data_IF_768827418481
#
_entry.id   IF_768827418481
#
_cell.length_a   1.000
_cell.length_b   1.000
_cell.length_c   1.000
_cell.angle_alpha   90.00
_cell.angle_beta   90.00
_cell.angle_gamma   90.00
#
_symmetry.space_group_name_H-M   'P 1'
#
loop_
_entity.id
_entity.type
_entity.pdbx_description
1 polymer ?
#
# COMPACT_ATOMS: atom_id res chain seq x y z
N UNK A 1 -21.22 -17.36 1.82
CA UNK A 1 -21.96 -16.72 0.88
C UNK A 1 -21.07 -15.80 1.91
N UNK A 2 -20.78 -14.49 1.01
CA UNK A 2 -19.65 -12.99 1.13
C UNK A 2 -21.37 -12.58 1.86
N UNK A 3 -21.27 -11.73 3.16
CA UNK A 3 -21.92 -10.48 3.88
C UNK A 3 -21.67 -9.28 2.78
N UNK A 4 -22.89 -9.07 2.45
CA UNK A 4 -22.87 -7.26 1.65
C UNK A 4 -23.68 -6.69 2.41
N UNK A 5 -24.27 -7.10 3.59
CA UNK A 5 -25.12 -5.68 4.18
C UNK A 5 -24.95 -4.51 4.27
N UNK A 6 -22.86 -4.60 4.62
CA UNK A 6 -23.16 -2.76 4.10
C UNK A 6 -22.91 -2.01 3.09
N UNK A 7 -22.54 -2.83 2.13
CA UNK A 7 -22.52 -2.43 0.69
C UNK A 7 -24.22 -1.91 0.26
N UNK A 8 -24.96 -3.06 0.40
CA UNK A 8 -26.48 -2.69 0.05
C UNK A 8 -27.47 -1.90 1.05
N UNK A 9 -26.69 -1.24 2.22
CA UNK A 9 -27.35 -0.20 3.06
C UNK A 9 -26.86 1.05 2.21
N UNK A 10 -25.77 1.29 1.45
CA UNK A 10 -25.95 2.65 0.91
C UNK A 10 -27.16 2.84 -0.43
N UNK A 11 -27.62 1.77 -0.79
CA UNK A 11 -28.55 1.72 -1.82
C UNK A 11 -30.17 2.56 -1.24
N UNK A 12 -30.28 3.36 -1.83
CA UNK A 12 -31.47 4.03 -1.86
C UNK A 12 -32.79 2.70 -2.37
N UNK A 13 -34.01 3.05 -1.39
CA UNK A 13 -35.19 2.30 -1.94
C UNK A 13 -35.94 2.71 -3.50
N UNK A 14 -35.71 3.70 -3.66
CA UNK A 14 -36.30 4.76 -4.91
C UNK A 14 -35.26 5.20 -5.37
N UNK A 15 -35.09 5.21 -6.93
CA UNK A 15 -34.21 6.26 -8.03
C UNK A 15 -34.14 5.37 -8.97
N UNK A 16 -33.14 5.51 -10.14
CA UNK A 16 -32.55 4.58 -11.14
C UNK A 16 -32.16 3.95 -10.60
N UNK A 17 -32.60 2.85 -11.34
CA UNK A 17 -32.08 0.77 -10.56
C UNK A 17 -29.85 0.88 -10.88
N UNK A 18 -29.72 0.75 -9.77
CA UNK A 18 -28.40 0.64 -9.71
C UNK A 18 -27.77 -0.56 -10.30
N UNK A 19 -26.75 -0.71 -10.84
CA UNK A 19 -25.90 -2.26 -10.85
C UNK A 19 -26.23 -3.14 -9.26
N UNK A 20 -26.57 -3.42 -9.75
CA UNK A 20 -26.37 -4.70 -8.68
C UNK A 20 -25.11 -5.55 -8.00
N UNK A 21 -24.90 -5.03 -6.42
CA UNK A 21 -23.30 -4.79 -5.50
C UNK A 21 -23.14 -5.87 -6.07
N UNK A 22 -22.98 -7.58 -5.67
CA UNK A 22 -22.50 -8.25 -5.91
C UNK A 22 -22.30 -8.79 -7.53
N UNK A 23 -23.01 -8.49 -8.10
CA UNK A 23 -22.46 -8.51 -9.98
C UNK A 23 -21.01 -7.39 -9.70
N UNK A 24 -20.97 -6.36 -9.40
CA UNK A 24 -20.26 -5.16 -9.52
C UNK A 24 -18.74 -5.91 -8.71
N UNK A 25 -18.55 -6.34 -7.46
CA UNK A 25 -17.69 -7.56 -7.29
C UNK A 25 -17.65 -8.68 -7.83
N UNK A 26 -18.22 -9.57 -8.50
CA UNK A 26 -17.78 -10.49 -8.98
C UNK A 26 -17.01 -10.12 -10.35
N UNK A 27 -17.41 -8.96 -11.07
CA UNK A 27 -16.49 -8.22 -11.71
C UNK A 27 -15.38 -7.53 -11.72
N UNK A 28 -15.08 -7.24 -10.49
CA UNK A 28 -13.79 -6.20 -9.54
C UNK A 28 -13.01 -7.52 -9.42
N UNK A 29 -13.85 -9.10 -8.73
CA UNK A 29 -12.65 -9.57 -8.13
C UNK A 29 -12.10 -10.71 -9.55
N UNK A 30 -12.83 -10.95 -10.35
CA UNK A 30 -12.49 -11.39 -11.65
C UNK A 30 -11.54 -10.84 -12.51
N UNK A 31 -12.06 -9.42 -12.73
CA UNK A 31 -10.94 -8.48 -13.26
C UNK A 31 -9.31 -8.50 -12.61
N UNK A 32 -9.38 -8.08 -11.54
CA UNK A 32 -7.81 -8.61 -10.30
C UNK A 32 -7.50 -9.93 -10.22
N UNK A 33 -8.03 -11.11 -10.94
CA UNK A 33 -7.74 -12.44 -10.90
C UNK A 33 -7.11 -12.24 -12.40
N UNK A 34 -7.46 -11.88 -13.40
CA UNK A 34 -6.84 -11.24 -14.60
C UNK A 34 -6.01 -10.07 -14.93
N UNK A 35 -5.69 -9.85 -13.58
CA UNK A 35 -4.58 -8.60 -14.35
C UNK A 35 -4.99 -7.22 -14.69
N UNK A 36 -6.51 -7.31 -14.70
CA UNK A 36 -7.12 -6.01 -15.33
C UNK A 36 -7.53 -4.75 -14.18
N UNK A 37 -6.29 -4.15 -13.41
CA UNK A 37 -6.33 -3.19 -12.97
C UNK A 37 -7.73 -1.53 -12.92
N UNK A 38 -7.50 -1.53 -14.24
CA UNK A 38 -7.92 -0.56 -14.95
C UNK A 38 -9.31 -0.37 -15.10
N UNK A 39 -10.23 0.64 -14.89
CA UNK A 39 -11.78 0.33 -14.63
C UNK A 39 -12.13 0.78 -16.31
N UNK A 40 -11.50 1.35 -17.32
CA UNK A 40 -11.44 1.00 -18.86
C UNK A 40 -11.04 -0.32 -19.22
N UNK A 41 -9.76 -0.60 -18.86
CA UNK A 41 -10.03 -2.12 -19.27
C UNK A 41 -11.08 -3.26 -18.86
N UNK A 42 -11.55 -2.89 -17.69
CA UNK A 42 -12.61 -3.77 -17.09
C UNK A 42 -13.62 -3.60 -18.10
N UNK A 43 -14.05 -2.31 -18.25
CA UNK A 43 -15.10 -1.84 -19.40
C UNK A 43 -15.18 -2.50 -20.95
N UNK A 44 -13.77 -2.41 -21.66
CA UNK A 44 -13.49 -3.36 -22.31
C UNK A 44 -13.55 -4.64 -22.27
N UNK A 45 -12.93 -5.53 -21.01
CA UNK A 45 -13.41 -6.53 -21.05
C UNK A 45 -14.87 -7.16 -21.28
N UNK A 46 -15.60 -6.45 -20.21
CA UNK A 46 -17.59 -6.54 -20.45
C UNK A 46 -18.22 -6.39 -21.36
N UNK A 47 -17.43 -5.85 -22.63
CA UNK A 47 -17.84 -5.88 -23.97
C UNK A 47 -17.62 -6.92 -24.49
N UNK A 48 -16.36 -7.37 -24.29
CA UNK A 48 -15.55 -8.49 -25.66
C UNK A 48 -14.99 -9.91 -25.17
N UNK A 49 -15.44 -10.03 -23.35
CA UNK A 49 -15.09 -11.25 -23.10
C UNK A 49 -15.91 -12.33 -22.75
N UNK A 50 -16.09 -13.32 -23.02
CA UNK A 50 -17.19 -13.82 -22.63
C UNK A 50 -17.14 -14.09 -20.91
N UNK A 51 -16.24 -14.35 -20.44
CA UNK A 51 -16.22 -14.74 -19.20
C UNK A 51 -17.03 -13.32 -18.32
N UNK A 52 -16.35 -12.08 -18.69
CA UNK A 52 -17.05 -11.09 -18.34
C UNK A 52 -18.48 -10.66 -18.33
N UNK A 53 -19.06 -11.19 -19.77
CA UNK A 53 -20.27 -11.04 -20.00
C UNK A 53 -20.98 -12.15 -19.00
N UNK A 54 -20.81 -13.31 -19.09
CA UNK A 54 -21.31 -14.01 -18.20
C UNK A 54 -21.52 -13.63 -16.50
N UNK A 55 -20.67 -13.12 -16.32
CA UNK A 55 -20.19 -12.37 -14.84
C UNK A 55 -21.22 -11.47 -14.52
N UNK A 56 -21.44 -10.66 -15.76
CA UNK A 56 -22.27 -9.53 -15.45
C UNK A 56 -23.64 -9.40 -16.05
N UNK A 57 -23.59 -10.97 -16.41
CA UNK A 57 -25.26 -10.98 -16.74
C UNK A 57 -25.97 -10.24 -17.93
N UNK A 58 -24.83 -9.86 -18.95
CA UNK A 58 -24.83 -9.03 -20.21
C UNK A 58 -25.02 -7.43 -19.92
N UNK A 59 -24.76 -7.06 -18.67
CA UNK A 59 -24.56 -5.45 -17.96
C UNK A 59 -23.25 -5.21 -18.33
N UNK A 60 -23.06 -3.87 -19.04
CA UNK A 60 -22.08 -2.75 -19.19
C UNK A 60 -21.86 -1.80 -18.42
N UNK A 61 -21.57 -2.12 -17.19
CA UNK A 61 -21.38 -0.50 -16.48
C UNK A 61 -20.00 0.01 -16.61
N UNK A 62 -20.40 1.35 -17.16
CA UNK A 62 -19.31 2.42 -17.81
C UNK A 62 -17.89 2.48 -17.13
N UNK A 63 -16.70 2.80 -17.07
CA UNK A 63 -15.82 2.54 -16.84
C UNK A 63 -15.60 3.66 -15.17
N UNK A 64 -16.73 4.63 -15.49
CA UNK A 64 -16.44 5.65 -14.04
C UNK A 64 -17.75 5.15 -13.34
N UNK A 65 -18.45 4.40 -13.58
CA UNK A 65 -19.54 3.56 -12.55
C UNK A 65 -18.71 2.47 -11.94
N UNK A 66 -17.69 1.86 -12.34
CA UNK A 66 -16.80 0.88 -11.73
C UNK A 66 -15.75 1.43 -10.74
N UNK A 67 -15.46 2.71 -11.22
CA UNK A 67 -14.57 3.25 -10.63
C UNK A 67 -15.10 4.30 -9.59
N UNK A 68 -16.65 4.53 -9.75
CA UNK A 68 -17.00 5.33 -8.30
C UNK A 68 -17.78 3.88 -7.05
N UNK A 69 -17.73 2.64 -7.97
CA UNK A 69 -18.10 1.67 -7.52
C UNK A 69 -17.35 1.38 -5.88
N UNK A 70 -15.61 0.81 -6.80
CA UNK A 70 -14.69 1.10 -6.26
C UNK A 70 -14.38 1.65 -5.29
N UNK A 71 -14.48 3.48 -5.46
CA UNK A 71 -14.04 4.40 -4.32
C UNK A 71 -14.86 4.24 -3.48
N UNK A 72 -16.27 4.60 -3.70
CA UNK A 72 -17.37 4.14 -2.25
C UNK A 72 -17.29 3.24 -1.38
N UNK A 73 -17.12 1.99 -2.14
CA UNK A 73 -17.01 0.99 -0.77
C UNK A 73 -15.48 0.46 -0.67
N UNK A 74 -14.39 1.23 -0.61
CA UNK A 74 -13.52 1.26 -0.14
C UNK A 74 -13.10 0.58 1.25
N UNK A 75 -13.99 1.31 2.03
CA UNK A 75 -14.19 1.15 3.63
C UNK A 75 -14.48 -0.56 4.12
N UNK A 76 -14.87 -0.87 3.35
CA UNK A 76 -15.90 -2.58 3.11
C UNK A 76 -14.86 -3.35 2.65
N UNK A 77 -14.02 -3.55 1.86
CA UNK A 77 -13.13 -4.15 1.38
C UNK A 77 -11.94 -4.76 2.32
N UNK A 78 -11.34 -4.13 3.66
CA UNK A 78 -10.78 -5.02 4.60
C UNK A 78 -11.97 -5.85 5.35
N UNK A 79 -12.91 -5.97 5.08
CA UNK A 79 -14.21 -6.65 6.01
C UNK A 79 -14.65 -7.98 5.20
N UNK A 80 -14.46 -7.55 3.62
CA UNK A 80 -14.41 -8.63 2.90
C UNK A 80 -13.27 -9.57 2.67
N UNK A 81 -12.44 -8.90 2.50
CA UNK A 81 -11.21 -10.05 2.65
C UNK A 81 -10.92 -10.79 3.98
N UNK A 82 -11.16 -10.10 4.77
CA UNK A 82 -11.55 -11.24 6.65
C UNK A 82 -12.69 -12.11 6.24
N UNK A 83 -13.51 -12.00 5.66
CA UNK A 83 -14.53 -13.11 5.26
C UNK A 83 -14.11 -14.04 3.92
N UNK A 84 -13.63 -13.89 3.24
CA UNK A 84 -12.62 -14.92 2.23
C UNK A 84 -11.46 -15.58 3.00
N UNK A 85 -10.75 -14.54 3.46
CA UNK A 85 -9.76 -15.96 4.68
C UNK A 85 -10.39 -16.81 5.28
N UNK A 86 -11.73 -16.36 6.11
CA UNK A 86 -11.99 -17.41 6.93
C UNK A 86 -13.33 -18.46 5.33
N UNK A 87 -13.33 -18.03 4.74
CA UNK A 87 -13.72 -19.28 3.84
C UNK A 87 -12.66 -20.34 3.61
N UNK A 88 -11.44 -19.76 3.42
CA UNK A 88 -10.27 -20.44 3.26
C UNK A 88 -10.12 -21.08 4.36
N UNK A 89 -10.22 -20.83 5.40
CA UNK A 89 -10.16 -21.87 6.88
C UNK A 89 -10.62 -22.79 6.53
N UNK A 90 -12.35 -22.22 6.40
CA UNK A 90 -13.32 -23.52 6.32
C UNK A 90 -13.10 -24.89 5.64
N UNK A 91 -12.33 -24.47 4.01
CA UNK A 91 -12.24 -25.03 3.10
C UNK A 91 -10.56 -26.01 3.87
N UNK A 92 -9.95 -25.72 4.62
CA UNK A 92 -9.23 -26.16 5.15
C UNK A 92 -7.65 -26.31 4.38
N UNK A 93 -7.40 -25.11 3.54
CA UNK A 93 -6.60 -24.13 2.83
C UNK A 93 -5.52 -23.75 3.79
N UNK A 94 -5.72 -23.41 5.28
CA UNK A 94 -4.64 -22.95 6.22
C UNK A 94 -4.48 -24.08 7.11
N UNK A 95 -3.37 -24.38 7.49
CA UNK A 95 -2.63 -25.20 8.50
C UNK A 95 -2.43 -24.41 9.80
N UNK A 96 -2.11 -23.11 9.72
CA UNK A 96 -1.29 -22.17 11.53
C UNK A 96 -0.54 -22.88 11.39
N UNK A 97 0.79 -23.55 10.57
CA UNK A 97 2.03 -23.67 11.21
C UNK A 97 3.18 -22.58 11.17
N UNK A 98 3.00 -22.03 9.14
CA UNK A 98 4.02 -21.13 8.95
C UNK A 98 3.34 -20.23 8.70
N UNK A 99 3.60 -18.79 9.23
CA UNK A 99 3.34 -17.75 8.91
C UNK A 99 4.68 -16.85 7.86
N UNK A 100 4.54 -16.67 7.10
CA UNK A 100 6.26 -16.19 6.21
C UNK A 100 5.17 -14.45 5.32
N UNK A 101 6.35 -13.41 6.44
CA UNK A 101 6.20 -12.31 6.05
C UNK A 101 7.24 -11.69 4.84
N UNK A 102 6.72 -10.87 4.39
CA UNK A 102 7.32 -10.50 3.06
C UNK A 102 7.04 -8.60 2.97
N UNK A 103 7.87 -8.08 2.26
CA UNK A 103 7.53 -6.67 2.02
C UNK A 103 8.29 -6.34 0.83
N UNK A 104 7.07 -5.69 0.01
CA UNK A 104 7.59 -5.48 -1.32
C UNK A 104 7.00 -3.65 -1.13
N UNK A 105 8.01 -2.87 -2.10
CA UNK A 105 7.82 -1.11 -2.08
C UNK A 105 7.29 -0.81 -3.54
N UNK A 106 6.26 -0.58 -3.52
CA UNK A 106 5.00 -0.51 -4.39
C UNK A 106 5.27 0.70 -4.81
N UNK A 107 5.70 1.32 -6.13
CA UNK A 107 5.84 2.51 -6.95
C UNK A 107 4.55 3.44 -6.74
N UNK A 108 4.29 4.33 -6.13
CA UNK A 108 3.59 5.61 -6.34
C UNK A 108 3.15 5.77 -7.42
N UNK A 109 1.77 6.50 -8.05
CA UNK A 109 1.88 7.20 -9.44
C UNK A 109 2.11 8.66 -9.11
N UNK A 110 3.38 8.90 -8.45
CA UNK A 110 3.75 10.14 -8.94
C UNK A 110 5.89 10.22 -9.14
N UNK A 111 6.12 11.23 -9.91
CA UNK A 111 6.87 11.95 -10.72
C UNK A 111 8.09 11.95 -9.60
N UNK A 112 8.92 11.26 -9.72
CA UNK A 112 10.55 11.80 -8.60
C UNK A 112 10.99 13.35 -8.66
N UNK A 113 10.61 13.68 -9.89
CA UNK A 113 11.07 15.11 -10.15
C UNK A 113 10.41 16.23 -9.09
N UNK A 114 9.13 15.80 -8.33
CA UNK A 114 7.99 16.53 -7.97
C UNK A 114 8.42 16.40 -6.50
N UNK A 115 9.38 15.36 -6.27
CA UNK A 115 9.43 15.09 -4.57
C UNK A 115 10.56 16.30 -4.19
N UNK A 116 10.17 16.88 -3.19
CA UNK A 116 10.78 18.22 -2.47
C UNK A 116 11.20 17.87 -1.21
N UNK A 117 12.47 18.68 -0.65
CA UNK A 117 12.72 18.99 0.91
C UNK A 117 12.09 19.83 1.28
N UNK A 118 11.98 20.76 2.54
CA UNK A 118 11.88 21.71 2.87
C UNK A 118 12.29 22.77 2.62
N UNK A 119 13.41 23.10 2.42
CA UNK A 119 14.09 24.29 1.66
C UNK A 119 13.58 24.64 0.60
N UNK A 120 13.25 23.18 -0.56
CA UNK A 120 13.02 23.51 -1.79
C UNK A 120 11.48 24.17 -1.77
N UNK A 121 10.58 23.17 -0.91
CA UNK A 121 9.26 23.63 -0.67
C UNK A 121 8.98 24.54 -0.57
N UNK A 122 9.39 25.89 0.39
CA UNK A 122 9.86 26.74 0.95
C UNK A 122 10.42 27.69 -0.27
N UNK A 123 11.07 27.57 -1.43
CA UNK A 123 11.82 28.13 -2.07
C UNK A 123 10.65 28.32 -3.28
N UNK A 124 9.12 27.24 -3.47
CA UNK A 124 8.52 27.18 -4.56
C UNK A 124 7.53 27.95 -4.11
N UNK A 125 6.81 27.51 -2.94
CA UNK A 125 6.00 28.62 -2.43
C UNK A 125 6.21 29.89 -2.35
N UNK A 126 7.37 30.26 -2.20
CA UNK A 126 7.83 31.87 -2.48
C UNK A 126 7.72 32.44 -4.45
N UNK A 127 7.93 31.52 -4.85
CA UNK A 127 8.42 31.71 -6.10
C UNK A 127 6.62 31.87 -6.87
N UNK A 128 5.88 30.64 -6.52
CA UNK A 128 4.55 30.78 -6.78
C UNK A 128 3.25 32.03 -5.71
N UNK A 129 3.88 32.27 -4.75
CA UNK A 129 3.33 33.83 -4.15
C UNK A 129 3.42 35.03 -4.53
N UNK A 130 4.59 34.83 -5.19
CA UNK A 130 5.24 36.04 -6.14
C UNK A 130 4.87 36.01 -7.64
N UNK A 131 4.65 35.10 -8.28
CA UNK A 131 3.53 34.84 -9.49
C UNK A 131 2.32 35.14 -9.01
N UNK A 132 1.66 34.81 -8.21
CA UNK A 132 0.46 35.19 -7.86
C UNK A 132 0.00 36.59 -7.84
N UNK A 133 0.96 37.25 -7.10
CA UNK A 133 1.37 38.61 -6.40
C UNK A 133 1.27 39.13 -7.93
N UNK A 134 2.30 39.20 -8.51
CA UNK A 134 2.67 39.87 -10.11
C UNK A 134 1.15 39.66 -10.88
N UNK A 135 0.34 38.93 -11.22
CA UNK A 135 -0.63 38.79 -11.81
C UNK A 135 -1.98 39.44 -11.43
N UNK A 136 -1.87 39.56 -9.93
CA UNK A 136 -2.85 40.33 -9.18
C UNK A 136 -2.63 41.96 -9.14
N UNK A 137 -1.57 41.77 -9.48
CA UNK A 137 -0.92 43.77 -9.40
C UNK A 137 -0.79 44.08 -10.97
N UNK A 138 -0.91 43.42 -12.06
CA UNK A 138 -1.08 44.14 -13.10
C UNK A 138 -2.66 44.16 -13.90
N UNK A 139 -2.92 46.03 -14.03
CA UNK A 139 -4.14 46.17 -14.67
C UNK A 139 -4.48 45.34 -15.84
N UNK A 140 -6.28 44.95 -15.40
CA UNK A 140 -6.78 44.24 -16.36
C UNK A 140 -7.21 45.40 -17.58
N UNK A 141 -6.37 45.43 -18.81
CA UNK A 141 -6.77 46.13 -19.57
C UNK A 141 -7.71 45.81 -20.39
N UNK A 142 -8.84 46.62 -20.87
CA UNK A 142 -10.19 47.06 -21.52
C UNK A 142 -9.42 46.17 -22.70
N UNK A 143 -8.96 46.06 -23.01
CA UNK A 143 -8.40 44.83 -24.40
C UNK A 143 -8.34 43.60 -24.55
N UNK A 144 -8.60 42.85 -23.29
CA UNK A 144 -8.75 41.91 -23.21
C UNK A 144 -10.09 41.05 -23.38
N UNK A 145 -9.81 39.94 -24.43
CA UNK A 145 -11.18 39.60 -25.00
C UNK A 145 -11.26 38.74 -24.02
N UNK A 146 -12.91 37.82 -23.26
CA UNK A 146 -13.13 37.68 -22.68
C UNK A 146 -12.77 35.85 -22.58
N UNK A 147 -12.24 35.28 -23.74
CA UNK A 147 -11.45 34.27 -23.52
C UNK A 147 -10.23 34.11 -22.83
N UNK A 148 -9.20 35.80 -23.17
CA UNK A 148 -7.80 35.54 -22.36
C UNK A 148 -8.21 35.97 -20.59
N UNK A 149 -9.46 36.72 -20.53
CA UNK A 149 -10.08 36.86 -19.09
C UNK A 149 -10.35 35.30 -18.38
N UNK A 150 -10.71 34.63 -19.08
CA UNK A 150 -11.22 33.22 -18.33
C UNK A 150 -9.72 32.39 -18.21
N UNK A 151 -8.96 32.07 -19.58
CA UNK A 151 -7.35 31.52 -18.67
C UNK A 151 -6.78 32.26 -18.01
N UNK A 152 -6.96 33.70 -17.66
CA UNK A 152 -6.24 34.31 -16.67
C UNK A 152 -6.71 33.82 -15.17
N UNK A 153 -7.76 33.84 -15.08
CA UNK A 153 -8.65 33.46 -13.94
C UNK A 153 -8.41 31.78 -13.80
N UNK A 154 -8.53 31.02 -14.78
CA UNK A 154 -7.95 29.25 -14.84
C UNK A 154 -6.56 29.11 -13.91
N UNK A 155 -6.11 29.64 -14.60
CA UNK A 155 -4.09 30.06 -14.20
C UNK A 155 -4.19 30.52 -12.75
N UNK A 156 -5.03 31.56 -12.50
CA UNK A 156 -5.14 31.97 -11.32
C UNK A 156 -5.18 31.18 -10.22
N UNK A 157 -6.66 30.55 -10.64
CA UNK A 157 -7.56 29.20 -9.73
C UNK A 157 -6.53 28.05 -9.52
N UNK A 158 -5.25 27.32 -10.51
CA UNK A 158 -4.36 26.59 -10.79
C UNK A 158 -3.48 27.20 -9.75
N UNK A 159 -2.95 28.53 -9.70
CA UNK A 159 -1.52 28.53 -9.05
C UNK A 159 -2.15 29.00 -7.13
N UNK A 160 -3.45 29.52 -7.04
CA UNK A 160 -4.01 28.74 -5.58
C UNK A 160 -3.54 28.15 -4.90
N UNK A 161 -4.38 26.99 -5.99
CA UNK A 161 -4.65 25.79 -5.41
C UNK A 161 -3.17 24.85 -4.75
N UNK A 162 -2.12 25.58 -5.50
CA UNK A 162 -0.44 24.81 -5.40
C UNK A 162 -0.23 25.90 -4.52
N UNK A 163 -0.46 27.28 -3.87
CA UNK A 163 0.26 27.57 -2.77
C UNK A 163 -0.66 27.38 -1.98
N UNK A 164 -1.81 26.62 -1.77
CA UNK A 164 -2.28 26.14 -0.39
C UNK A 164 -1.77 24.76 -0.41
N UNK A 165 -1.78 23.96 -1.25
CA UNK A 165 -1.09 23.01 -1.25
C UNK A 165 0.65 22.93 -0.76
N UNK A 166 1.44 23.85 -1.35
CA UNK A 166 2.45 24.08 -0.60
C UNK A 166 2.72 24.28 0.60
N UNK A 167 1.64 24.85 1.32
CA UNK A 167 1.75 25.41 2.49
C UNK A 167 1.36 24.60 3.59
N UNK A 168 0.31 23.48 3.07
CA UNK A 168 -0.33 22.72 4.11
C UNK A 168 1.28 21.49 4.28
N UNK A 169 2.18 21.32 3.07
CA UNK A 169 3.03 20.43 3.42
C UNK A 169 4.19 20.93 4.09
N UNK A 170 4.09 22.54 3.56
CA UNK A 170 5.05 22.90 5.02
C UNK A 170 4.49 23.06 6.25
N UNK A 171 3.59 23.06 6.29
CA UNK A 171 2.99 22.85 8.44
C UNK A 171 3.24 20.96 8.55
N UNK A 172 2.52 20.15 7.91
CA UNK A 172 3.35 18.79 7.84
C UNK A 172 4.85 18.35 7.96
N UNK A 173 5.67 19.42 7.16
CA UNK A 173 7.02 19.42 7.79
C UNK A 173 7.69 19.11 8.75
N UNK A 174 8.22 18.62 9.50
CA UNK A 174 8.57 19.02 10.99
C UNK A 174 10.29 18.97 11.15
N UNK A 175 11.00 17.93 10.23
CA UNK A 175 12.01 18.00 9.60
C UNK A 175 12.79 18.73 8.23
N UNK A 176 13.66 18.87 8.60
CA UNK A 176 13.82 20.00 7.08
C UNK A 176 14.81 19.02 6.22
N UNK A 177 15.14 17.60 6.28
CA UNK A 177 15.32 16.77 5.10
C UNK A 177 14.18 15.70 4.96
N UNK A 178 13.25 15.54 5.53
CA UNK A 178 11.75 15.34 4.59
C UNK A 178 11.50 15.73 3.28
N UNK A 179 11.32 14.61 2.70
CA UNK A 179 10.92 15.02 1.17
C UNK A 179 9.35 14.50 0.91
N UNK A 180 9.05 15.16 0.20
CA UNK A 180 7.29 15.46 0.36
C UNK A 180 7.31 14.97 -1.21
N UNK A 181 6.53 14.31 -1.68
CA UNK A 181 6.10 14.33 -3.20
C UNK A 181 4.68 15.31 -3.70
N UNK A 182 4.79 16.55 -4.65
CA UNK A 182 3.56 17.12 -4.53
C UNK A 182 2.49 16.37 -5.83
N UNK A 183 2.51 15.56 -6.06
CA UNK A 183 1.80 14.46 -6.31
C UNK A 183 0.92 13.71 -5.32
N UNK A 184 1.50 13.44 -4.79
CA UNK A 184 1.20 12.28 -3.50
C UNK A 184 2.13 12.25 -2.44
N UNK A 185 1.34 13.38 -1.80
CA UNK A 185 2.13 13.85 -0.17
C UNK A 185 2.62 12.73 0.58
N UNK A 186 1.94 11.11 0.52
CA UNK A 186 1.29 10.33 1.59
C UNK A 186 2.80 9.52 1.05
N UNK A 187 2.97 9.32 -0.32
CA UNK A 187 3.94 8.47 -0.57
C UNK A 187 5.75 8.86 -0.13
N UNK A 188 6.60 8.25 0.10
CA UNK A 188 7.61 8.53 0.79
C UNK A 188 8.77 8.46 -0.56
N UNK A 189 9.70 8.81 -0.65
CA UNK A 189 11.18 8.46 -1.31
C UNK A 189 12.00 7.04 -0.79
N UNK A 190 11.81 5.85 -1.29
CA UNK A 190 11.88 4.54 -0.85
C UNK A 190 13.54 4.44 -1.67
N UNK A 191 14.35 3.39 -1.23
CA UNK A 191 15.03 2.74 -2.50
C UNK A 191 14.82 1.69 -2.91
N UNK A 192 14.56 1.07 -3.78
CA UNK A 192 14.23 -0.02 -4.84
C UNK A 192 15.48 -0.94 -4.77
N UNK A 193 15.21 -2.55 -4.81
CA UNK A 193 16.09 -3.57 -5.29
C UNK A 193 17.35 -3.28 -6.66
N UNK A 194 16.45 -2.43 -7.07
CA UNK A 194 17.14 -2.08 -8.56
C UNK A 194 18.17 -0.67 -7.92
N UNK A 195 18.29 -0.38 -6.83
CA UNK A 195 19.25 1.04 -6.92
C UNK A 195 18.74 2.21 -6.89
N UNK A 196 17.17 2.82 -7.71
CA UNK A 196 16.75 3.59 -7.99
C UNK A 196 15.95 4.00 -6.95
N UNK A 197 15.64 5.15 -6.48
CA UNK A 197 14.93 6.12 -5.24
C UNK A 197 13.62 6.67 -5.65
N UNK A 198 12.64 5.86 -5.30
CA UNK A 198 11.71 6.39 -6.14
C UNK A 198 9.97 6.34 -5.27
N UNK A 199 9.10 7.90 -5.11
CA UNK A 199 8.44 8.01 -4.27
C UNK A 199 7.29 6.44 -4.21
N UNK A 200 7.33 5.83 -3.18
CA UNK A 200 6.47 4.56 -2.97
C UNK A 200 6.13 4.16 -1.80
N UNK A 201 5.57 3.78 -1.79
CA UNK A 201 4.76 3.08 -0.58
C UNK A 201 5.51 1.68 -0.22
N UNK A 202 5.53 1.00 1.07
CA UNK A 202 5.60 -0.19 1.74
C UNK A 202 4.50 -1.15 1.93
N UNK A 203 4.64 -2.20 1.03
CA UNK A 203 3.19 -2.92 1.09
C UNK A 203 3.98 -4.40 1.52
N UNK A 204 2.94 -4.60 2.60
CA UNK A 204 3.42 -6.20 3.53
C UNK A 204 2.28 -6.89 3.49
N UNK A 205 2.65 -7.93 3.45
CA UNK A 205 1.92 -9.62 3.21
C UNK A 205 2.26 -10.42 4.08
N UNK A 206 0.94 -11.13 4.80
CA UNK A 206 1.43 -12.36 5.87
C UNK A 206 0.69 -13.64 5.17
N UNK A 207 1.19 -14.33 4.87
CA UNK A 207 0.93 -15.72 3.94
C UNK A 207 0.79 -17.09 4.88
N UNK A 208 0.03 -18.08 4.98
CA UNK A 208 -0.02 -19.27 5.29
C UNK A 208 0.68 -20.20 4.31
N UNK A 209 1.79 -21.13 5.30
CA UNK A 209 2.62 -21.79 4.57
C UNK A 209 1.83 -22.82 3.62
N UNK A 210 0.66 -23.57 4.23
CA UNK A 210 0.41 -24.66 3.55
C UNK A 210 -0.35 -24.67 2.14
N UNK A 211 -1.01 -23.49 1.77
CA UNK A 211 -1.80 -23.27 0.27
C UNK A 211 -1.49 -21.91 -0.51
N UNK A 212 -0.22 -21.18 0.66
CA UNK A 212 -0.04 -19.55 0.04
C UNK A 212 -0.92 -18.85 0.39
N UNK A 213 -1.89 -18.99 1.11
CA UNK A 213 -3.19 -18.21 1.05
C UNK A 213 -2.57 -16.87 2.07
N UNK A 214 -2.97 -15.77 1.42
CA UNK A 214 -2.82 -14.47 2.04
C UNK A 214 -3.46 -13.98 2.95
N UNK A 215 -3.57 -14.15 4.51
CA UNK A 215 -4.67 -13.55 5.50
C UNK A 215 -4.16 -12.67 6.38
N UNK A 216 -3.15 -11.16 6.14
CA UNK A 216 -3.31 -10.34 6.04
C UNK A 216 -2.31 -8.84 4.85
N UNK A 217 -2.77 -8.38 4.76
CA UNK A 217 -1.59 -6.84 4.31
C UNK A 217 -2.15 -5.88 4.62
N UNK A 218 -0.66 -5.40 4.68
CA UNK A 218 -0.47 -3.86 5.23
C UNK A 218 0.16 -2.87 4.26
N UNK A 219 -0.06 -1.41 4.33
CA UNK A 219 0.43 -0.47 3.81
C UNK A 219 0.55 0.82 4.02
N UNK A 220 2.10 0.91 4.49
CA UNK A 220 2.84 2.08 4.96
C UNK A 220 3.49 2.80 4.34
N UNK A 221 3.37 4.12 4.68
CA UNK A 221 4.67 4.77 3.74
C UNK A 221 5.97 5.26 4.05
N UNK A 222 6.09 4.27 5.16
CA UNK A 222 7.40 4.15 5.54
C UNK A 222 8.40 2.65 5.36
N UNK A 223 9.59 3.14 5.11
CA UNK A 223 10.37 1.85 4.95
C UNK A 223 10.14 0.58 6.48
N UNK A 224 10.41 -0.38 5.90
CA UNK A 224 10.23 -1.57 7.30
C UNK A 224 10.83 -1.38 8.45
N UNK A 225 8.90 -1.29 9.54
CA UNK A 225 9.67 -0.62 10.58
C UNK A 225 9.39 -2.28 11.52
N UNK A 226 10.14 -2.61 11.89
CA UNK A 226 10.01 -3.82 12.86
C UNK A 226 8.81 -3.29 13.65
N UNK A 227 8.10 -3.52 13.82
CA UNK A 227 6.83 -2.90 14.38
C UNK A 227 5.73 -3.25 13.91
N UNK A 228 5.92 -2.90 12.41
CA UNK A 228 4.76 -3.46 11.21
C UNK A 228 4.83 -4.73 11.52
N UNK A 229 5.76 -5.44 11.93
CA UNK A 229 5.89 -7.18 11.98
C UNK A 229 4.66 -7.29 13.15
N UNK A 230 4.26 -7.52 14.06
CA UNK A 230 3.65 -8.19 14.81
C UNK A 230 1.96 -7.26 14.75
N UNK A 231 1.61 -5.87 14.53
CA UNK A 231 0.40 -5.82 14.13
C UNK A 231 0.01 -6.59 12.94
N UNK A 232 1.04 -6.70 11.85
CA UNK A 232 0.43 -7.69 10.40
C UNK A 232 0.62 -9.40 11.08
N UNK A 233 1.37 -9.95 12.24
CA UNK A 233 0.92 -10.73 12.82
C UNK A 233 -0.47 -11.26 13.69
N UNK A 234 -0.93 -9.60 14.70
CA UNK A 234 -2.42 -9.73 14.71
C UNK A 234 -3.34 -9.76 14.16
N UNK A 235 -3.17 -8.93 13.00
CA UNK A 235 -4.13 -8.74 12.15
C UNK A 235 -4.45 -10.20 11.39
N UNK A 236 -3.32 -10.97 10.82
CA UNK A 236 -3.65 -11.96 10.86
C UNK A 236 -4.16 -12.76 11.59
N UNK A 237 -4.20 -12.85 12.62
CA UNK A 237 -4.57 -13.96 13.84
C UNK A 237 -6.24 -13.57 13.81
N UNK A 238 -6.60 -12.06 13.59
CA UNK A 238 -8.03 -11.59 13.45
C UNK A 238 -8.76 -12.10 12.29
N UNK A 239 -8.17 -12.14 11.08
CA UNK A 239 -8.50 -12.21 10.32
C UNK A 239 -9.35 -14.13 10.16
N UNK A 240 -8.09 -14.64 10.42
CA UNK A 240 -8.46 -16.34 10.49
C UNK A 240 -8.61 -16.82 11.54
N UNK A 241 -9.33 -15.98 12.76
CA UNK A 241 -9.42 -16.19 13.70
C UNK A 241 -8.46 -17.61 15.07
N UNK A 242 -7.11 -17.51 14.38
CA UNK A 242 -6.37 -18.35 14.81
C UNK A 242 -5.38 -18.02 14.55
N UNK A 243 -3.86 -18.01 15.54
CA UNK A 243 -2.67 -17.68 15.37
C UNK A 243 -2.13 -18.19 14.83
N UNK A 244 -0.84 -18.18 14.43
CA UNK A 244 0.28 -19.24 14.05
C UNK A 244 1.44 -19.53 14.86
N UNK A 245 2.05 -21.11 14.90
CA UNK A 245 2.42 -21.17 15.54
C UNK A 245 4.05 -20.55 15.16
N UNK A 246 4.41 -20.56 14.04
CA UNK A 246 6.00 -19.76 13.54
C UNK A 246 5.33 -18.81 12.71
N UNK A 247 6.56 -18.01 13.06
CA UNK A 247 5.86 -16.59 12.29
C UNK A 247 7.85 -16.91 11.84
N UNK A 248 7.91 -16.00 10.13
CA UNK A 248 9.15 -16.56 9.14
C UNK A 248 8.98 -14.78 8.56
N UNK A 249 9.85 -13.94 8.89
CA UNK A 249 10.11 -13.17 7.75
C UNK A 249 11.69 -12.53 7.69
N UNK A 250 11.75 -11.58 6.31
CA UNK A 250 13.35 -11.14 6.14
C UNK A 250 14.12 -10.53 7.07
N UNK A 251 15.65 -10.49 6.98
CA UNK A 251 16.98 -9.68 7.61
C UNK A 251 15.97 -8.27 8.11
N UNK A 252 15.27 -7.47 6.84
CA UNK A 252 14.63 -6.38 7.46
C UNK A 252 13.83 -6.14 8.43
N UNK A 253 13.41 -7.14 8.64
CA UNK A 253 12.30 -7.08 10.19
C UNK A 253 12.86 -7.33 11.68
N UNK A 254 14.57 -7.86 10.88
CA UNK A 254 15.42 -8.40 12.16
C UNK A 254 15.77 -6.96 13.48
N UNK A 255 15.59 -6.92 14.62
CA UNK A 255 16.00 -5.44 15.45
C UNK A 255 16.13 -6.67 16.62
N UNK A 256 17.22 -5.89 17.66
CA UNK A 256 16.99 -6.27 18.83
C UNK A 256 15.73 -6.36 19.83
N UNK A 257 15.12 -5.21 19.55
CA UNK A 257 13.98 -5.04 20.74
C UNK A 257 12.93 -5.99 19.95
N UNK A 258 12.85 -6.15 18.72
CA UNK A 258 11.61 -7.17 18.29
C UNK A 258 12.06 -8.42 18.49
N UNK A 259 13.35 -9.06 18.61
CA UNK A 259 13.66 -10.30 19.34
C UNK A 259 13.18 -10.42 20.92
N UNK A 260 13.52 -9.41 21.46
CA UNK A 260 13.35 -9.09 23.22
C UNK A 260 11.86 -8.85 22.72
N UNK A 261 10.94 -8.45 22.71
CA UNK A 261 9.67 -8.37 22.29
C UNK A 261 9.40 -9.85 22.25
N UNK A 262 9.38 -10.21 21.21
CA UNK A 262 8.73 -11.32 20.71
C UNK A 262 9.41 -11.95 21.71
N UNK A 263 9.99 -12.25 22.36
CA UNK A 263 10.95 -13.28 23.66
C UNK A 263 9.72 -13.35 24.86
N UNK A 264 9.30 -11.74 25.04
CA UNK A 264 8.60 -11.70 26.29
C UNK A 264 7.23 -11.24 26.33
N UNK A 265 6.58 -11.35 24.92
CA UNK A 265 5.11 -11.13 25.21
C UNK A 265 4.10 -11.46 23.98
N UNK A 266 4.83 -12.50 23.42
CA UNK A 266 4.58 -13.68 22.09
C UNK A 266 4.69 -14.81 22.54
N UNK A 267 3.68 -15.38 22.16
CA UNK A 267 3.16 -17.09 22.05
C UNK A 267 3.72 -17.42 20.65
N UNK A 268 4.32 -17.43 19.56
CA UNK A 268 4.54 -17.53 18.28
C UNK A 268 6.04 -17.57 18.43
N UNK A 269 6.79 -18.95 17.48
CA UNK A 269 8.04 -18.52 17.27
C UNK A 269 8.57 -18.02 16.21
N UNK A 270 9.12 -16.65 16.74
CA UNK A 270 9.80 -16.14 15.57
C UNK A 270 11.01 -16.47 14.84
N UNK A 271 11.59 -16.67 13.58
CA UNK A 271 12.34 -16.90 12.61
C UNK A 271 13.12 -15.75 11.76
N UNK A 272 13.79 -14.89 12.32
CA UNK A 272 14.61 -13.16 11.52
C UNK A 272 15.87 -13.81 11.26
N UNK A 273 16.28 -14.06 10.21
CA UNK A 273 17.58 -14.52 10.21
C UNK A 273 18.60 -12.73 10.60
N UNK A 274 19.71 -12.95 10.59
CA UNK A 274 20.57 -11.46 11.07
C UNK A 274 20.81 -11.14 9.59
N UNK A 275 21.15 -10.13 9.59
CA UNK A 275 21.03 -9.10 8.33
C UNK A 275 22.44 -9.50 7.59
N UNK A 276 23.73 -9.61 9.21
CA UNK A 276 25.14 -9.49 9.06
C UNK A 276 25.04 -10.92 8.14
N UNK A 277 23.93 -11.85 7.63
CA UNK A 277 24.32 -13.30 6.82
C UNK A 277 24.27 -12.82 5.39
N UNK A 278 23.75 -11.83 5.09
CA UNK A 278 23.65 -11.41 3.30
C UNK A 278 25.28 -11.00 2.80
N UNK A 279 26.08 -10.55 4.00
CA UNK A 279 27.79 -10.08 4.12
C UNK A 279 28.81 -11.49 3.58
N UNK A 280 28.77 -12.61 3.45
CA UNK A 280 29.56 -13.58 4.06
C UNK A 280 29.69 -14.69 3.26
N UNK A 281 29.03 -14.18 1.50
CA UNK A 281 29.60 -15.48 0.55
C UNK A 281 31.00 -15.05 0.16
N UNK A 282 31.37 -13.61 0.10
CA UNK A 282 33.05 -13.63 -0.69
C UNK A 282 34.26 -13.01 0.34
N UNK A 283 33.88 -12.75 1.90
CA UNK A 283 34.50 -12.15 2.43
C UNK A 283 34.97 -12.14 4.12
N UNK A 284 34.41 -13.52 4.65
CA UNK A 284 34.68 -13.55 6.00
C UNK A 284 35.13 -15.35 6.50
N UNK A 285 36.65 -14.68 6.37
CA UNK A 285 37.62 -15.33 7.54
C UNK A 285 37.96 -14.15 8.21
N UNK A 286 37.90 -13.75 9.56
CA UNK A 286 38.02 -13.24 10.48
C UNK A 286 36.94 -12.24 10.71
N UNK A 287 36.33 -12.01 11.57
CA UNK A 287 35.64 -11.85 12.65
C UNK A 287 34.55 -12.64 14.13
N UNK A 288 35.38 -13.17 14.61
CA UNK A 288 34.69 -13.95 15.87
C UNK A 288 33.60 -12.70 16.71
N UNK A 289 32.32 -12.73 16.10
CA UNK A 289 31.11 -12.34 16.78
C UNK A 289 30.78 -12.93 18.23
N UNK A 290 31.13 -12.35 19.05
CA UNK A 290 30.87 -12.70 20.79
C UNK A 290 29.49 -12.83 21.18
N UNK A 291 28.22 -12.00 20.00
CA UNK A 291 27.30 -11.24 20.20
C UNK A 291 26.51 -12.99 19.94
N UNK A 292 26.75 -13.61 19.30
CA UNK A 292 25.65 -14.70 18.44
C UNK A 292 25.39 -15.85 19.97
N UNK A 293 26.50 -16.30 20.39
CA UNK A 293 26.40 -17.43 20.91
C UNK A 293 25.72 -17.15 22.63
N UNK A 294 24.86 -15.92 22.63
CA UNK A 294 24.44 -15.85 24.46
C UNK A 294 23.01 -15.79 23.79
N UNK A 295 22.10 -15.88 22.65
CA UNK A 295 20.83 -15.34 22.35
C UNK A 295 20.29 -17.20 21.75
N UNK A 296 21.10 -18.01 22.32
CA UNK A 296 20.12 -19.41 22.11
C UNK A 296 19.05 -19.56 23.34
N UNK A 297 18.14 -18.94 23.87
CA UNK A 297 17.05 -19.19 24.84
C UNK A 297 15.58 -18.97 24.01
N UNK A 298 15.23 -19.58 24.16
CA UNK A 298 13.54 -20.18 24.12
C UNK A 298 12.17 -20.26 22.82
N UNK A 299 12.15 -18.58 21.98
CA UNK A 299 11.05 -18.52 21.38
C UNK A 299 11.96 -18.03 19.97
N UNK A 300 12.79 -17.30 20.05
CA UNK A 300 13.38 -16.41 18.60
C UNK A 300 14.58 -16.60 18.14
N UNK A 301 14.72 -17.48 17.00
CA UNK A 301 16.01 -18.17 16.81
C UNK A 301 16.36 -17.28 14.92
N UNK A 302 17.82 -16.47 15.75
CA UNK A 302 18.00 -16.56 13.94
C UNK A 302 19.00 -17.81 13.68
N UNK A 303 18.44 -17.79 12.59
CA UNK A 303 19.41 -18.82 11.56
C UNK A 303 20.40 -18.70 10.32
N UNK A 304 20.92 -19.73 10.69
CA UNK A 304 22.39 -19.37 9.32
C UNK A 304 21.29 -20.72 8.34
N UNK A 305 21.69 -20.35 7.06
CA UNK A 305 20.93 -21.40 5.91
C UNK A 305 22.09 -22.20 6.17
N UNK A 306 21.87 -23.90 6.66
CA UNK A 306 22.05 -25.09 6.16
C UNK A 306 22.52 -25.01 4.75
N UNK A 307 23.86 -25.36 4.38
CA UNK A 307 23.85 -26.02 3.03
C UNK A 307 22.96 -27.09 2.80
N UNK A 308 22.14 -26.96 2.24
CA UNK A 308 21.80 -28.29 1.23
C UNK A 308 20.17 -27.31 0.88
N UNK A 309 19.87 -27.51 -0.52
CA UNK A 309 19.80 -27.66 -1.62
C UNK A 309 18.31 -27.43 -1.09
N UNK A 310 17.34 -26.45 -1.83
CA UNK A 310 15.86 -26.61 -1.97
C UNK A 310 15.87 -27.76 -3.32
N UNK A 311 15.05 -28.90 -3.43
CA UNK A 311 14.61 -29.80 -4.68
C UNK A 311 13.52 -29.32 -4.63
#
# INVERSE_FOLDING_TARGET
MLDLGEIYAEYAEEGSPPYHPQMMLKVLFHSYHCGLMSSRKIWDGLKERADFIFLSGDQVPNFCTINDFRTRHMKVLPKLFAQIVMICVRLGMLDFQNLAVDGEKIKANANYRRSKNRKRTKQSYERVKEAVSRVLGKPVNEDFTEEKKVERLERLQGQKKDLLALKAMLEDMEDEEATVNMTDPQAKVMKHKDGRSLPSYNHQSAVDGKMGVIVAVSTTDESDKPEDLFSLVDRAKENAGQGHKNVLADPGFCDYEILKQAESEREEEYYLPDRRFEVTEEGAASRESTTAATLQRKTAKCFAPKENGWN
#
